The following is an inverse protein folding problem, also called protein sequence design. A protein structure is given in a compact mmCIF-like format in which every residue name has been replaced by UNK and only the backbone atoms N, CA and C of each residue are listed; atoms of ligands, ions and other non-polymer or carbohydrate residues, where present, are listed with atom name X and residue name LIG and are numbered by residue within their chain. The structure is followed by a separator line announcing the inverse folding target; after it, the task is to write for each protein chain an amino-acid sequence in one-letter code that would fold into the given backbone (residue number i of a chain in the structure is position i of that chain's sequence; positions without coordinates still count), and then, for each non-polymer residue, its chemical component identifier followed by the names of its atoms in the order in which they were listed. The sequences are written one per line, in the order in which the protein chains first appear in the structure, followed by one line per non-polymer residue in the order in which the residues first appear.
data_IF_113200758658
#
_entry.id   IF_113200758658
#
_cell.length_a   1.000
_cell.length_b   1.000
_cell.length_c   1.000
_cell.angle_alpha   90.00
_cell.angle_beta   90.00
_cell.angle_gamma   90.00
#
_symmetry.space_group_name_H-M   'P 1'
#
loop_
_entity.id
_entity.type
_entity.pdbx_description
1 polymer ?
#
# COMPACT_ATOMS: atom_id res chain seq x y z
N UNK A 1 -14.59 15.61 21.25
CA UNK A 1 -14.71 16.61 19.84
C UNK A 1 -13.33 15.75 19.17
N UNK A 2 -14.35 15.03 17.96
CA UNK A 2 -13.57 13.98 17.35
C UNK A 2 -13.21 14.91 15.93
N UNK A 3 -11.76 14.99 15.07
CA UNK A 3 -11.75 15.91 14.11
C UNK A 3 -11.95 14.68 12.99
N UNK A 4 -13.29 14.75 12.84
CA UNK A 4 -13.27 13.80 11.45
C UNK A 4 -12.99 15.11 10.22
N UNK A 5 -11.64 14.79 9.86
CA UNK A 5 -10.90 15.23 8.74
C UNK A 5 -11.53 15.22 7.77
N UNK A 6 -12.44 15.78 7.27
CA UNK A 6 -13.16 15.60 5.77
C UNK A 6 -12.25 16.21 4.92
N UNK A 7 -11.32 15.45 4.02
CA UNK A 7 -10.02 16.21 3.01
C UNK A 7 -10.90 16.52 1.85
N UNK A 8 -11.05 18.10 1.31
CA UNK A 8 -11.84 17.97 0.34
C UNK A 8 -10.14 18.46 -0.54
N UNK A 9 -9.71 17.62 -1.48
CA UNK A 9 -8.78 18.14 -2.47
C UNK A 9 -9.12 17.09 -4.35
N UNK A 10 -9.89 17.59 -4.82
CA UNK A 10 -10.28 17.14 -6.59
C UNK A 10 -9.06 17.71 -7.09
N UNK A 11 -7.90 16.87 -6.59
CA UNK A 11 -6.55 16.87 -7.33
C UNK A 11 -6.77 15.32 -7.38
N UNK A 12 -5.73 14.97 -8.98
CA UNK A 12 -5.88 13.47 -9.21
C UNK A 12 -4.64 13.02 -8.50
N UNK A 13 -5.33 12.82 -7.40
CA UNK A 13 -3.71 12.27 -6.50
C UNK A 13 -4.01 10.51 -6.67
N UNK A 14 -2.72 10.31 -6.67
CA UNK A 14 -2.38 8.63 -6.49
C UNK A 14 -2.32 8.21 -4.94
N UNK A 15 -2.68 6.94 -4.95
CA UNK A 15 -2.44 5.97 -3.37
C UNK A 15 -1.47 5.76 -3.59
N UNK A 16 -0.16 5.17 -2.58
CA UNK A 16 0.69 4.34 -2.11
C UNK A 16 0.41 3.14 -1.90
N UNK A 17 0.48 1.98 -2.12
CA UNK A 17 0.52 0.82 -1.93
C UNK A 17 1.42 0.39 -0.74
N UNK A 18 1.58 -0.39 0.41
CA UNK A 18 2.97 -0.56 1.13
C UNK A 18 2.64 -2.24 1.63
N UNK A 19 3.56 -3.13 1.39
CA UNK A 19 3.57 -4.24 1.65
C UNK A 19 4.73 -4.27 2.71
N UNK A 20 4.84 -3.71 3.74
CA UNK A 20 5.47 -3.81 4.61
C UNK A 20 6.70 -4.99 5.29
N UNK A 21 7.61 -5.45 5.10
CA UNK A 21 8.35 -6.54 5.18
C UNK A 21 9.90 -6.19 6.25
N UNK A 22 9.97 -7.36 7.04
CA UNK A 22 11.43 -6.83 7.62
C UNK A 22 12.70 -7.13 6.60
N UNK A 23 12.29 -7.67 5.43
CA UNK A 23 14.01 -7.18 4.55
C UNK A 23 13.53 -6.94 3.39
N UNK A 24 12.60 -6.57 3.39
CA UNK A 24 11.63 -6.11 1.43
C UNK A 24 10.68 -5.83 1.77
N UNK A 25 10.46 -4.17 1.18
CA UNK A 25 9.44 -3.89 1.03
C UNK A 25 8.53 -3.58 -0.05
N UNK A 26 7.40 -4.02 -0.73
CA UNK A 26 6.99 -4.01 -2.10
C UNK A 26 6.00 -2.38 -2.10
N UNK A 27 6.00 -2.48 -3.06
CA UNK A 27 5.47 -0.77 -3.04
C UNK A 27 4.53 -1.14 -4.30
N UNK A 28 3.21 -0.21 -4.47
CA UNK A 28 2.37 -0.21 -5.42
C UNK A 28 1.48 1.23 -5.69
N UNK A 29 1.18 1.61 -6.76
CA UNK A 29 0.49 2.80 -7.17
C UNK A 29 -1.18 2.57 -7.26
N UNK A 30 -1.63 3.44 -7.26
CA UNK A 30 -3.23 3.37 -8.16
C UNK A 30 -2.95 4.14 -9.49
N UNK A 31 -3.88 3.84 -10.15
CA UNK A 31 -4.15 5.00 -10.56
C UNK A 31 -4.46 6.17 -10.80
N UNK A 32 -4.94 7.32 -11.56
CA UNK A 32 -5.41 8.52 -11.18
C UNK A 32 -6.82 8.78 -10.68
N UNK A 33 -7.53 8.01 -10.63
CA UNK A 33 -9.03 7.45 -10.45
C UNK A 33 -8.85 7.00 -9.50
N UNK A 34 -8.05 6.54 -8.43
CA UNK A 34 -7.59 5.92 -7.29
C UNK A 34 -8.99 4.63 -7.41
N UNK A 35 -8.89 4.04 -8.49
CA UNK A 35 -10.01 2.72 -8.54
C UNK A 35 -8.88 1.00 -8.88
N UNK A 36 -7.55 1.37 -9.10
CA UNK A 36 -7.03 0.08 -8.82
C UNK A 36 -5.59 0.40 -8.39
N UNK A 37 -4.89 -0.77 -7.85
CA UNK A 37 -3.12 -0.69 -7.50
C UNK A 37 -2.70 -1.28 -8.68
N UNK A 38 -1.07 -1.07 -9.13
CA UNK A 38 -0.34 -1.62 -9.92
C UNK A 38 0.71 -1.76 -8.88
N UNK A 39 1.29 -3.25 -8.78
CA UNK A 39 2.84 -3.34 -8.41
C UNK A 39 3.93 -2.35 -9.52
N UNK A 40 4.26 -1.39 -8.31
CA UNK A 40 5.54 -0.56 -8.54
C UNK A 40 7.11 -0.96 -8.45
N UNK A 41 7.23 -1.78 -7.17
CA UNK A 41 9.04 -1.99 -6.88
C UNK A 41 9.33 -2.31 -5.91
N UNK A 42 9.66 -3.34 -5.69
CA UNK A 42 10.44 -3.83 -4.27
C UNK A 42 11.65 -3.29 -3.63
N UNK A 43 11.66 -2.76 -3.14
CA UNK A 43 13.18 -2.07 -1.93
C UNK A 43 13.52 -2.75 -0.72
N UNK A 44 15.07 -2.62 -0.62
CA UNK A 44 15.37 -3.33 0.69
C UNK A 44 14.57 -2.38 1.86
N UNK A 45 14.49 -3.22 3.01
CA UNK A 45 13.69 -2.46 4.39
C UNK A 45 15.66 -2.28 4.74
N UNK A 46 15.93 -0.93 4.95
CA UNK A 46 17.22 -0.43 5.17
C UNK A 46 16.37 1.15 5.89
N UNK A 47 17.38 1.63 7.01
CA UNK A 47 17.15 3.06 7.54
C UNK A 47 17.17 3.98 5.91
N UNK A 48 17.46 3.92 4.99
CA UNK A 48 17.29 4.81 3.99
C UNK A 48 15.68 4.82 3.54
N UNK A 49 15.11 4.00 3.74
CA UNK A 49 13.11 3.26 3.03
C UNK A 49 12.66 4.50 2.83
N UNK A 50 12.36 5.37 4.06
CA UNK A 50 11.59 6.55 4.88
C UNK A 50 12.14 7.90 3.64
N UNK A 51 13.15 7.83 3.64
CA UNK A 51 13.69 8.76 2.47
C UNK A 51 13.48 8.23 1.02
N UNK A 52 13.12 7.16 0.85
CA UNK A 52 13.16 6.50 -0.63
C UNK A 52 11.36 6.59 -0.72
N UNK A 53 10.39 6.17 0.38
CA UNK A 53 9.47 6.45 0.09
C UNK A 53 8.78 8.04 -0.31
N UNK A 54 9.27 9.05 0.75
CA UNK A 54 9.35 10.50 0.64
C UNK A 54 9.46 11.06 -0.70
N UNK A 55 10.50 10.58 -1.05
CA UNK A 55 10.83 11.01 -2.62
C UNK A 55 9.94 10.42 -3.94
N UNK A 56 9.32 9.52 -3.68
CA UNK A 56 8.59 8.84 -4.19
C UNK A 56 6.97 9.26 -4.28
N UNK A 57 6.89 10.12 -2.94
CA UNK A 57 5.76 10.29 -2.54
C UNK A 57 5.46 11.67 -3.40
N UNK A 58 6.23 12.54 -3.68
CA UNK A 58 7.02 13.96 -3.91
C UNK A 58 6.59 13.12 -5.45
N UNK A 59 7.23 12.69 -6.08
CA UNK A 59 7.43 12.06 -7.85
C UNK A 59 6.08 11.98 -8.37
N UNK A 60 5.08 11.52 -7.60
CA UNK A 60 4.21 10.60 -8.21
C UNK A 60 2.93 11.39 -7.35
N UNK A 61 2.76 12.23 -6.79
CA UNK A 61 1.95 13.42 -6.19
C UNK A 61 0.64 12.41 -5.53
N UNK A 62 1.27 11.63 -4.65
CA UNK A 62 1.01 10.51 -3.69
C UNK A 62 0.09 11.34 -2.69
N UNK A 63 -1.01 11.52 -2.49
CA UNK A 63 -2.11 11.87 -1.48
C UNK A 63 -2.80 11.31 -0.39
N UNK A 64 -2.01 9.66 -0.27
CA UNK A 64 -2.40 8.63 0.71
C UNK A 64 -1.54 7.89 0.67
N UNK A 65 -1.02 6.86 1.69
CA UNK A 65 -0.25 5.69 1.81
C UNK A 65 -0.96 4.46 2.60
N UNK A 66 -1.15 3.41 2.17
CA UNK A 66 -2.27 2.46 2.15
C UNK A 66 -0.64 1.26 2.92
N UNK A 67 -0.82 1.30 3.77
CA UNK A 67 0.52 -0.15 4.30
C UNK A 67 -0.23 -1.50 4.88
N UNK A 68 -0.19 -2.60 4.23
CA UNK A 68 -0.88 -3.98 4.78
C UNK A 68 -0.62 -4.59 6.71
N UNK A 69 -1.31 -4.70 6.71
CA UNK A 69 -0.84 -5.33 8.30
C UNK A 69 -1.20 -6.79 8.29
N UNK A 70 -0.42 -7.65 8.45
CA UNK A 70 -0.56 -8.31 8.76
C UNK A 70 -0.59 -9.00 10.82
N UNK A 71 -1.92 -9.37 10.73
CA UNK A 71 -2.27 -9.74 11.98
C UNK A 71 -2.46 -11.43 12.16
N UNK A 72 -1.62 -12.04 13.24
CA UNK A 72 -1.18 -12.85 14.29
C UNK A 72 -2.80 -13.15 14.52
N UNK A 73 -3.14 -14.22 13.56
CA UNK A 73 -4.53 -14.83 14.47
C UNK A 73 -4.41 -15.40 15.70
N UNK A 74 -3.39 -15.51 16.31
CA UNK A 74 -2.88 -15.41 17.63
C UNK A 74 -3.40 -14.44 18.69
N UNK A 75 -3.64 -13.26 18.00
CA UNK A 75 -3.72 -12.27 19.11
C UNK A 75 -2.24 -11.51 19.83
N UNK A 76 -1.20 -12.11 19.05
CA UNK A 76 -0.35 -11.47 19.81
C UNK A 76 0.89 -10.59 19.31
N UNK A 77 1.54 -9.65 19.62
CA UNK A 77 2.07 -8.38 19.18
C UNK A 77 3.05 -9.30 18.12
N UNK A 78 2.66 -8.77 17.47
CA UNK A 78 3.63 -8.85 16.03
C UNK A 78 4.79 -7.77 15.79
N UNK A 79 6.10 -8.01 16.30
CA UNK A 79 7.24 -6.86 16.33
C UNK A 79 7.22 -6.00 14.94
N UNK A 80 6.88 -6.92 13.78
CA UNK A 80 6.50 -6.11 12.32
C UNK A 80 5.60 -5.18 12.20
N UNK A 81 4.13 -5.43 13.13
CA UNK A 81 2.96 -4.72 13.05
C UNK A 81 3.74 -3.04 13.73
N UNK A 82 3.93 -3.30 15.31
CA UNK A 82 4.62 -1.88 15.40
C UNK A 82 5.80 -1.42 14.49
N UNK A 83 6.57 -2.22 13.94
CA UNK A 83 7.77 -1.65 12.95
C UNK A 83 6.86 -1.03 12.07
N UNK A 84 5.76 -1.59 11.12
CA UNK A 84 4.95 -1.15 10.16
C UNK A 84 4.06 0.13 10.81
N UNK A 85 3.68 0.54 12.13
CA UNK A 85 3.36 1.49 12.52
C UNK A 85 4.18 2.72 12.55
N UNK A 86 5.29 2.76 12.91
CA UNK A 86 6.52 3.57 13.45
C UNK A 86 6.86 3.66 12.35
N UNK A 87 6.65 2.82 11.26
CA UNK A 87 7.01 3.17 9.88
C UNK A 87 6.07 4.48 9.10
N UNK A 88 5.20 4.20 9.30
CA UNK A 88 3.77 5.28 8.85
C UNK A 88 4.21 6.09 9.46
N UNK A 89 4.67 6.60 11.05
CA UNK A 89 4.45 7.67 11.52
C UNK A 89 5.57 8.38 11.04
N UNK A 90 6.88 7.92 11.17
CA UNK A 90 7.49 8.36 10.25
C UNK A 90 7.00 9.00 9.03
N UNK A 91 6.62 8.31 8.02
CA UNK A 91 6.32 8.73 6.77
C UNK A 91 5.38 9.62 7.27
N UNK A 92 4.45 10.14 7.77
CA UNK A 92 3.53 10.77 7.74
C UNK A 92 4.32 12.11 8.33
N UNK A 93 5.17 12.08 9.09
CA UNK A 93 6.01 13.54 10.07
C UNK A 93 6.64 14.24 8.99
N UNK A 94 7.18 13.24 8.06
CA UNK A 94 7.96 14.04 6.79
C UNK A 94 7.53 14.46 5.60
N UNK A 95 6.47 13.79 5.12
CA UNK A 95 5.72 14.19 3.92
C UNK A 95 4.37 14.66 4.32
N UNK A 96 3.73 14.65 5.52
CA UNK A 96 2.38 15.29 5.56
C UNK A 96 1.35 14.63 4.63
N UNK A 97 1.45 13.40 4.45
CA UNK A 97 0.73 12.62 4.09
C UNK A 97 -0.10 11.32 4.46
N UNK A 98 -0.98 11.80 4.77
CA UNK A 98 -1.77 10.77 5.97
C UNK A 98 -1.96 9.23 5.34
N UNK A 99 -1.29 8.27 6.18
CA UNK A 99 -1.75 6.72 6.47
C UNK A 99 -2.77 6.27 6.89
N UNK A 100 -2.81 5.32 5.91
CA UNK A 100 -3.94 3.87 6.35
C UNK A 100 -3.43 3.07 6.34
N UNK A 101 -3.98 1.88 7.16
CA UNK A 101 -3.59 0.66 7.58
C UNK A 101 -4.89 -0.66 7.03
N UNK A 102 -4.40 -1.45 6.07
CA UNK A 102 -5.35 -2.14 5.71
C UNK A 102 -5.19 -3.77 5.82
N UNK A 103 -5.77 -4.19 6.79
CA UNK A 103 -5.74 -5.99 7.16
C UNK A 103 -5.84 -6.88 6.01
N UNK A 104 -4.45 -7.80 6.00
CA UNK A 104 -4.48 -9.21 5.65
C UNK A 104 -5.80 -9.63 5.42
N UNK A 105 -6.99 -9.60 6.09
CA UNK A 105 -7.83 -10.91 6.30
C UNK A 105 -8.60 -11.61 5.44
N UNK A 106 -8.69 -10.92 3.97
CA UNK A 106 -9.52 -11.32 2.64
C UNK A 106 -8.40 -11.99 1.77
N UNK A 107 -6.93 -12.55 2.33
CA UNK A 107 -6.96 -13.44 0.88
C UNK A 107 -7.13 -14.93 0.78
N UNK A 108 -7.14 -15.65 2.60
CA UNK A 108 -7.38 -16.98 2.46
C UNK A 108 -8.61 -17.68 1.36
N UNK A 109 -9.67 -16.85 1.49
CA UNK A 109 -10.90 -17.42 1.30
C UNK A 109 -11.41 -16.95 -0.32
N UNK A 110 -10.83 -15.50 -0.47
CA UNK A 110 -11.30 -14.84 -1.94
C UNK A 110 -10.12 -15.25 -2.98
N UNK A 111 -8.66 -15.44 -2.12
CA UNK A 111 -7.72 -15.78 -3.97
C UNK A 111 -8.13 -17.41 -4.26
N UNK A 112 -8.95 -18.05 -3.92
CA UNK A 112 -9.00 -19.87 -4.23
C UNK A 112 -9.96 -19.70 -5.62
N UNK A 113 -10.78 -18.07 -5.92
CA UNK A 113 -11.60 -17.87 -7.38
C UNK A 113 -10.59 -16.77 -8.31
N UNK A 114 -9.60 -17.11 -8.66
CA UNK A 114 -8.84 -16.38 -9.79
C UNK A 114 -8.36 -17.30 -11.03
N UNK A 115 -9.77 -17.92 -11.43
CA UNK A 115 -9.08 -18.69 -13.18
C UNK A 115 -8.39 -18.03 -13.77
N UNK A 116 -7.16 -18.67 -13.77
CA UNK A 116 -6.55 -17.79 -14.76
C UNK A 116 -6.66 -16.69 -15.72
N UNK A 117 -6.62 -15.68 -16.49
CA UNK A 117 -5.96 -15.15 -17.46
C UNK A 117 -4.80 -14.55 -17.62
N UNK A 118 -3.81 -14.76 -18.32
CA UNK A 118 -2.65 -14.50 -19.71
C UNK A 118 -3.21 -13.28 -19.79
N UNK A 119 -2.87 -11.80 -19.24
CA UNK A 119 -2.85 -11.04 -19.86
C UNK A 119 -1.54 -10.39 -19.65
N UNK A 120 -0.34 -10.83 -20.90
CA UNK A 120 0.66 -10.47 -21.13
C UNK A 120 0.16 -8.73 -21.82
N UNK A 121 0.64 -8.22 -20.96
CA UNK A 121 0.93 -6.74 -21.16
C UNK A 121 2.56 -6.64 -21.08
N UNK A 122 3.07 -6.03 -21.88
CA UNK A 122 4.31 -5.70 -22.46
C UNK A 122 4.46 -4.09 -21.58
N UNK A 123 4.80 -4.34 -20.61
CA UNK A 123 5.84 -3.17 -19.99
C UNK A 123 7.22 -3.75 -19.65
N UNK A 124 8.27 -3.09 -20.29
CA UNK A 124 9.47 -2.99 -20.31
C UNK A 124 10.34 -3.67 -19.29
N UNK A 125 10.56 -4.57 -19.03
CA UNK A 125 11.20 -5.85 -18.18
C UNK A 125 12.77 -4.42 -17.72
N UNK A 126 12.51 -4.24 -15.80
CA UNK A 126 13.49 -4.06 -15.75
C UNK A 126 14.08 -4.79 -14.83
N UNK A 127 14.64 -5.76 -14.13
CA UNK A 127 15.80 -5.83 -13.66
C UNK A 127 14.74 -6.68 -11.92
N UNK A 128 15.09 -8.08 -12.39
CA UNK A 128 14.88 -8.83 -11.49
C UNK A 128 13.29 -9.09 -10.73
N UNK A 129 12.22 -9.73 -11.48
CA UNK A 129 11.06 -10.08 -11.18
C UNK A 129 10.48 -10.77 -9.91
N UNK A 130 10.90 -10.21 -8.39
CA UNK A 130 10.34 -10.49 -7.47
C UNK A 130 9.35 -9.55 -7.37
N UNK A 131 7.70 -10.26 -7.11
CA UNK A 131 6.75 -9.65 -7.77
C UNK A 131 6.04 -8.80 -6.49
N UNK A 132 5.38 -7.35 -6.61
CA UNK A 132 5.01 -6.47 -5.59
C UNK A 132 3.75 -6.69 -5.72
N UNK A 133 3.05 -7.90 -6.75
CA UNK A 133 1.68 -8.28 -6.00
C UNK A 133 1.18 -7.93 -4.66
N UNK A 134 1.32 -8.38 -3.63
CA UNK A 134 1.17 -8.45 -2.31
C UNK A 134 0.48 -6.80 -2.73
N UNK A 135 1.47 -5.79 -2.27
CA UNK A 135 0.97 -4.23 -2.14
C UNK A 135 -0.30 -3.61 -3.07
N UNK A 136 -0.04 -4.47 -4.51
CA UNK A 136 -1.68 -4.14 -5.18
C UNK A 136 -2.41 -4.54 -4.97
N UNK A 137 -2.39 -5.92 -4.17
CA UNK A 137 -3.42 -6.33 -3.80
C UNK A 137 -3.94 -5.92 -2.25
N UNK A 138 -3.12 -5.47 -1.72
CA UNK A 138 -3.42 -4.60 -0.42
C UNK A 138 -3.63 -3.33 -0.50
N UNK A 139 -3.55 -2.39 -1.58
CA UNK A 139 -4.16 -1.32 -1.94
C UNK A 139 -5.53 -1.31 -2.75
N UNK A 140 -5.57 -2.03 -3.94
CA UNK A 140 -6.73 -2.82 -4.56
C UNK A 140 -7.97 -3.02 -3.46
N UNK A 141 -7.66 -3.60 -2.19
CA UNK A 141 -8.91 -3.98 -1.43
C UNK A 141 -9.18 -2.76 -0.70
N UNK A 142 -7.89 -1.79 -0.20
CA UNK A 142 -8.57 -0.49 0.14
C UNK A 142 -9.90 0.27 -0.13
N UNK A 143 -9.37 0.02 -1.40
CA UNK A 143 -9.79 1.42 -2.40
C UNK A 143 -11.23 0.88 -2.77
N UNK A 144 -11.22 0.03 -3.34
CA UNK A 144 -12.71 -1.15 -3.32
C UNK A 144 -13.39 -1.26 -2.18
N UNK A 145 -12.70 -0.96 -0.92
CA UNK A 145 -14.01 -0.62 0.19
C UNK A 145 -14.21 0.62 0.43
N UNK A 146 -13.30 1.89 -0.10
CA UNK A 146 -13.91 2.90 -0.23
C UNK A 146 -14.49 3.94 -0.65
N UNK A 147 -14.33 3.16 -1.89
CA UNK A 147 -15.82 3.66 -3.28
C UNK A 147 -16.79 2.95 -2.52
N UNK A 148 -16.75 2.06 -2.20
CA UNK A 148 -18.32 1.14 -1.62
C UNK A 148 -19.18 2.13 -0.73
N UNK A 149 -18.62 3.25 0.23
CA UNK A 149 -19.09 3.75 1.39
C UNK A 149 -19.09 2.47 2.50
N UNK A 150 -19.81 3.70 4.02
CA UNK A 150 -19.73 2.37 4.84
C UNK A 150 -21.12 1.44 4.64
N UNK A 151 -21.46 0.50 4.55
CA UNK A 151 -22.82 -0.39 5.00
C UNK A 151 -22.87 -0.40 6.20
#
# INVERSE_FOLDING_TARGET
VAYMCIVPHTSFMRYLGVDYGSKKVGLALSDEAGAMGFPHSIVINTPRLVDEICALIAKEDVGAVIIGESRDLAGRENPIAKDAHAFGDLITARSGVPIFYESEVFTSAAARRVPGKEAKSRAPKRRADVDASAAALILTSYLSRADRGPQ
#
